data_IF_476948159684
#
_entry.id   IF_476948159684
#
_cell.length_a   1.000
_cell.length_b   1.000
_cell.length_c   1.000
_cell.angle_alpha   90.00
_cell.angle_beta   90.00
_cell.angle_gamma   90.00
#
_symmetry.space_group_name_H-M   'P 1'
#
loop_
_entity.id
_entity.type
_entity.pdbx_description
1 polymer ?
#
# COMPACT_ATOMS: atom_id res chain seq x y z
N UNK A 1 10.55 4.35 -9.23
CA UNK A 1 9.10 3.97 -8.22
C UNK A 1 8.30 4.91 -7.81
N UNK A 2 6.92 3.85 -7.51
CA UNK A 2 5.43 4.04 -6.90
C UNK A 2 5.79 4.24 -5.65
N UNK A 3 5.15 5.59 -5.43
CA UNK A 3 5.44 6.18 -3.81
C UNK A 3 3.70 6.03 -3.49
N UNK A 4 2.89 6.20 -3.92
CA UNK A 4 1.25 5.90 -3.50
C UNK A 4 0.61 6.15 -4.45
N UNK A 5 -0.58 5.81 -4.66
CA UNK A 5 -2.14 6.00 -5.44
C UNK A 5 -2.73 6.32 -4.37
N UNK A 6 -3.80 7.24 -5.11
CA UNK A 6 -4.79 8.06 -4.44
C UNK A 6 -5.82 8.36 -5.72
N UNK A 7 -7.16 8.07 -5.72
CA UNK A 7 -8.34 8.10 -6.34
C UNK A 7 -8.38 9.63 -6.41
N UNK A 8 -8.96 10.15 -7.47
CA UNK A 8 -9.36 11.68 -8.20
C UNK A 8 -10.87 11.07 -8.79
N UNK A 9 -11.34 12.47 -9.10
CA UNK A 9 -13.04 12.31 -9.43
C UNK A 9 -13.10 11.44 -11.09
N UNK A 10 -11.90 11.59 -11.35
CA UNK A 10 -11.58 11.28 -12.51
C UNK A 10 -11.30 9.82 -12.64
N UNK A 11 -10.43 9.18 -11.63
CA UNK A 11 -10.18 7.83 -11.67
C UNK A 11 -8.95 8.11 -10.48
N UNK A 12 -7.89 7.38 -11.08
CA UNK A 12 -6.51 7.50 -10.04
C UNK A 12 -5.52 7.93 -10.42
N UNK A 13 -4.92 9.07 -9.65
CA UNK A 13 -3.57 9.42 -10.40
C UNK A 13 -2.22 8.46 -9.16
N UNK A 14 -1.58 7.89 -10.21
CA UNK A 14 -0.45 7.18 -9.69
C UNK A 14 0.93 8.26 -9.40
N UNK A 15 1.36 8.26 -8.42
CA UNK A 15 2.55 9.43 -7.70
C UNK A 15 3.68 8.32 -7.56
N UNK A 16 4.72 8.82 -8.83
CA UNK A 16 5.97 8.61 -9.09
C UNK A 16 6.63 9.80 -8.27
N UNK A 17 7.94 9.34 -8.09
CA UNK A 17 9.20 10.22 -7.73
C UNK A 17 9.33 11.55 -8.42
N UNK A 18 9.39 10.88 -10.12
CA UNK A 18 9.75 12.72 -11.04
C UNK A 18 8.23 12.77 -11.61
N UNK A 19 6.94 11.72 -11.72
CA UNK A 19 5.98 12.08 -12.78
C UNK A 19 4.66 11.32 -11.84
N UNK A 20 3.74 11.97 -12.15
CA UNK A 20 2.21 11.60 -12.32
C UNK A 20 1.82 10.98 -13.55
N UNK A 21 1.10 9.80 -12.88
CA UNK A 21 0.21 9.26 -14.24
C UNK A 21 -1.16 9.11 -13.80
N UNK A 22 -2.28 9.64 -15.28
CA UNK A 22 -3.48 9.48 -14.29
C UNK A 22 -4.38 8.44 -14.90
N UNK A 23 -5.24 7.40 -14.55
CA UNK A 23 -5.88 6.30 -15.18
C UNK A 23 -7.46 6.49 -15.04
N UNK A 24 -8.29 6.38 -15.72
CA UNK A 24 -9.68 6.26 -15.80
C UNK A 24 -9.84 5.19 -14.25
N UNK A 25 -9.30 4.24 -14.23
CA UNK A 25 -9.50 3.26 -13.07
C UNK A 25 -9.30 3.85 -11.87
N UNK A 26 -9.58 3.24 -10.80
CA UNK A 26 -9.83 3.85 -9.57
C UNK A 26 -8.28 2.68 -9.10
N UNK A 27 -8.19 3.43 -7.65
CA UNK A 27 -6.89 3.03 -7.21
C UNK A 27 -7.01 1.08 -6.93
N UNK A 28 -8.08 0.76 -6.57
CA UNK A 28 -8.23 -0.64 -6.13
C UNK A 28 -7.56 -1.21 -7.58
N UNK A 29 -8.44 -0.84 -8.61
CA UNK A 29 -8.37 -1.59 -9.91
C UNK A 29 -7.00 -1.28 -10.27
N UNK A 30 -6.11 -0.59 -10.08
CA UNK A 30 -5.08 -0.39 -10.74
C UNK A 30 -3.98 -1.57 -9.58
N UNK A 31 -4.28 -1.73 -8.04
CA UNK A 31 -3.81 -2.79 -7.27
C UNK A 31 -3.79 -4.33 -8.13
N UNK A 32 -5.41 -4.31 -8.13
CA UNK A 32 -5.29 -5.40 -8.54
C UNK A 32 -4.77 -5.78 -10.07
N UNK A 33 -4.70 -5.36 -11.13
CA UNK A 33 -4.23 -5.43 -11.95
C UNK A 33 -2.42 -5.28 -11.70
N UNK A 34 -1.55 -5.05 -10.64
CA UNK A 34 -0.69 -5.05 -10.32
C UNK A 34 -0.46 -6.75 -9.48
N UNK A 35 -1.75 -7.09 -9.02
CA UNK A 35 -1.43 -8.59 -8.85
C UNK A 35 -1.07 -9.57 -9.77
N UNK A 36 -2.52 -8.97 -11.04
CA UNK A 36 -2.45 -10.12 -12.39
C UNK A 36 -1.19 -9.90 -12.79
N UNK A 37 -0.08 -9.06 -12.58
CA UNK A 37 1.48 -8.80 -13.53
C UNK A 37 2.30 -9.59 -12.82
N UNK A 38 1.91 -10.18 -11.45
CA UNK A 38 2.88 -10.95 -10.82
C UNK A 38 2.00 -12.66 -10.76
N UNK A 39 0.87 -12.75 -11.82
CA UNK A 39 0.07 -14.10 -11.72
C UNK A 39 -0.67 -14.67 -10.68
N UNK A 40 -1.07 -13.71 -9.76
CA UNK A 40 -1.65 -13.80 -8.81
C UNK A 40 -3.23 -12.89 -8.78
N UNK A 41 -4.00 -13.57 -8.16
CA UNK A 41 -5.20 -12.22 -7.86
C UNK A 41 -5.44 -11.26 -6.39
N UNK A 42 -6.13 -10.29 -6.53
CA UNK A 42 -5.95 -9.46 -4.82
C UNK A 42 -7.17 -10.26 -4.20
N UNK A 43 -7.93 -11.17 -4.28
CA UNK A 43 -9.04 -11.53 -3.85
C UNK A 43 -8.42 -12.95 -3.15
N UNK A 44 -7.60 -13.55 -4.10
CA UNK A 44 -6.86 -15.41 -4.06
C UNK A 44 -6.09 -14.90 -3.00
N UNK A 45 -5.14 -13.46 -3.06
CA UNK A 45 -4.13 -12.96 -1.80
C UNK A 45 -5.18 -12.46 -0.62
N UNK A 46 -5.91 -12.00 -0.73
CA UNK A 46 -6.62 -11.38 0.55
C UNK A 46 -7.27 -12.95 1.15
N UNK A 47 -7.98 -14.20 0.52
CA UNK A 47 -8.01 -15.09 0.83
C UNK A 47 -6.90 -16.16 1.57
N UNK A 48 -5.69 -15.97 1.00
CA UNK A 48 -4.55 -16.82 1.66
C UNK A 48 -4.21 -15.58 2.77
N UNK A 49 -4.36 -14.61 2.91
CA UNK A 49 -3.68 -13.64 3.89
C UNK A 49 -4.69 -14.25 5.27
N UNK A 50 -5.80 -14.24 5.13
CA UNK A 50 -7.33 -14.28 6.07
C UNK A 50 -7.06 -15.95 6.74
N UNK A 51 -6.72 -16.57 5.78
CA UNK A 51 -6.55 -18.52 6.07
C UNK A 51 -5.37 -18.62 6.68
N UNK A 52 -3.84 -18.03 6.76
CA UNK A 52 -2.82 -18.36 7.38
C UNK A 52 -2.98 -17.20 8.82
N UNK A 53 -3.55 -16.26 8.53
CA UNK A 53 -3.06 -15.31 9.56
C UNK A 53 -4.00 -14.22 10.15
N UNK A 54 -5.43 -15.40 10.09
CA UNK A 54 -6.71 -14.55 10.73
C UNK A 54 -7.13 -13.36 9.91
N UNK A 55 -8.42 -12.85 10.58
CA UNK A 55 -9.35 -11.87 10.42
C UNK A 55 -8.50 -10.51 10.45
N UNK A 56 -7.64 -10.21 9.48
CA UNK A 56 -6.53 -8.68 9.84
C UNK A 56 -6.87 -7.91 8.74
N UNK A 57 -7.21 -6.60 9.29
CA UNK A 57 -8.12 -5.60 8.58
C UNK A 57 -6.95 -5.07 7.99
N UNK A 58 -6.90 -3.76 7.05
CA UNK A 58 -6.19 -3.22 5.79
C UNK A 58 -4.87 -3.90 5.41
N UNK A 59 -5.10 -5.22 5.22
CA UNK A 59 -3.89 -6.06 4.63
C UNK A 59 -3.19 -5.50 3.37
N UNK A 60 -2.03 -5.29 4.19
CA UNK A 60 -0.89 -4.70 2.75
C UNK A 60 -0.95 -5.31 1.65
N UNK A 61 -0.72 -5.21 0.41
CA UNK A 61 -0.98 -6.44 -0.67
C UNK A 61 1.00 -6.19 -0.82
N UNK A 62 2.01 -7.13 -0.76
CA UNK A 62 2.89 -7.54 -1.46
C UNK A 62 3.15 -8.29 -2.56
N UNK A 63 3.75 -7.04 -3.24
CA UNK A 63 3.27 -7.49 -5.08
C UNK A 63 4.49 -8.68 -5.27
N UNK A 64 6.37 -7.34 -5.02
CA UNK A 64 7.41 -7.79 -4.49
C UNK A 64 7.73 -7.34 -3.98
N UNK A 65 9.22 -7.62 -3.60
CA UNK A 65 10.31 -6.79 -2.83
C UNK A 65 10.23 -5.54 -2.78
N UNK A 66 10.50 -4.80 -3.76
CA UNK A 66 9.75 -3.36 -4.12
C UNK A 66 8.53 -2.78 -4.18
N UNK A 67 7.27 -3.06 -4.71
CA UNK A 67 5.81 -3.03 -4.12
C UNK A 67 5.51 -3.48 -3.05
N UNK A 68 5.10 -3.01 -1.78
CA UNK A 68 4.42 -3.29 -0.66
C UNK A 68 3.66 -2.17 -0.89
N UNK A 69 2.22 -2.77 -0.88
CA UNK A 69 0.84 -1.24 -1.01
C UNK A 69 0.17 -1.55 0.64
N UNK A 70 0.24 -0.75 1.09
CA UNK A 70 -0.54 -0.46 2.89
C UNK A 70 -1.56 0.48 2.20
N UNK A 71 -3.21 -0.03 2.79
CA UNK A 71 -3.61 1.11 2.54
C UNK A 71 -4.23 1.51 3.76
N UNK A 72 -4.62 2.87 3.68
CA UNK A 72 -4.48 4.23 4.69
C UNK A 72 -6.12 3.51 5.44
N UNK A 73 -6.73 3.23 4.67
CA UNK A 73 -8.41 3.73 4.70
C UNK A 73 -9.08 1.79 4.15
N UNK A 74 -10.49 2.01 4.55
CA UNK A 74 -10.99 0.31 3.48
C UNK A 74 -10.75 0.09 2.07
N UNK A 75 -10.59 -0.89 1.18
CA UNK A 75 -10.08 -0.66 0.44
C UNK A 75 -11.28 -0.07 -0.87
N UNK A 76 -12.08 0.34 -0.44
CA UNK A 76 -13.27 0.61 -1.22
C UNK A 76 -13.47 2.38 -0.68
N UNK A 77 -13.16 2.59 0.34
CA UNK A 77 -13.15 4.18 0.53
C UNK A 77 -12.86 5.09 -0.85
N UNK A 78 -13.38 5.95 -1.04
CA UNK A 78 -12.78 6.70 -1.89
C UNK A 78 -11.07 7.63 -1.62
N UNK A 79 -11.70 7.70 -0.51
CA UNK A 79 -10.12 8.67 -0.39
C UNK A 79 -9.15 7.77 0.68
N UNK A 80 -9.34 6.32 0.16
CA UNK A 80 -8.25 5.44 0.70
C UNK A 80 -7.02 6.16 -0.17
N UNK A 81 -5.88 5.94 0.41
CA UNK A 81 -4.72 6.16 -0.24
C UNK A 81 -3.77 4.45 -0.12
N UNK A 82 -3.60 3.96 -1.17
CA UNK A 82 -2.59 3.32 -1.06
C UNK A 82 -0.88 3.71 -0.78
N UNK A 83 -0.14 3.50 0.09
CA UNK A 83 1.33 3.66 0.43
C UNK A 83 2.31 2.73 -0.34
N UNK A 84 3.21 2.75 -1.15
CA UNK A 84 4.05 1.92 -1.21
C UNK A 84 5.56 2.20 -0.12
N UNK A 85 4.88 1.40 0.56
CA UNK A 85 6.19 1.13 1.71
C UNK A 85 8.19 0.91 1.45
N UNK A 86 7.80 0.44 -0.04
CA UNK A 86 9.32 0.41 -0.26
C UNK A 86 9.83 1.50 -0.86
N UNK A 87 9.40 2.82 -0.84
CA UNK A 87 9.25 3.97 -1.70
C UNK A 87 9.30 5.11 -0.23
N UNK A 88 9.34 4.71 1.18
CA UNK A 88 9.41 5.38 1.96
C UNK A 88 10.77 4.89 2.89
N UNK A 89 11.71 6.04 3.32
CA UNK A 89 12.52 6.46 4.24
C UNK A 89 12.54 6.47 5.63
N UNK A 90 11.41 7.15 6.03
CA UNK A 90 11.21 7.73 6.83
C UNK A 90 9.86 7.70 8.10
N UNK A 91 9.13 7.74 8.66
CA UNK A 91 8.00 7.05 9.06
C UNK A 91 7.76 7.88 10.60
N UNK A 92 7.05 9.10 10.75
CA UNK A 92 7.08 9.77 12.15
C UNK A 92 5.57 10.29 12.22
N UNK A 93 5.33 10.46 13.81
CA UNK A 93 4.62 10.78 14.24
C UNK A 93 4.50 11.93 14.23
N UNK A 94 3.48 12.90 13.76
CA UNK A 94 3.40 14.48 14.34
C UNK A 94 1.80 14.58 14.49
N UNK A 95 1.83 15.50 15.91
CA UNK A 95 0.49 15.43 15.76
C UNK A 95 -0.62 15.00 15.79
N UNK A 96 -0.64 13.43 15.88
CA UNK A 96 -1.41 12.79 16.27
C UNK A 96 -1.96 12.34 14.73
N UNK A 97 -0.80 12.43 13.64
CA UNK A 97 -0.62 11.92 12.42
C UNK A 97 0.53 11.51 12.31
N UNK A 98 0.42 10.53 10.99
CA UNK A 98 1.24 10.13 10.36
C UNK A 98 2.08 10.50 9.15
N UNK A 99 3.29 10.80 9.35
CA UNK A 99 4.15 11.53 8.46
C UNK A 99 5.06 10.40 7.84
N UNK A 100 4.88 10.60 6.12
CA UNK A 100 5.78 9.69 5.33
C UNK A 100 7.05 10.46 4.51
N UNK A 101 8.23 10.18 4.76
CA UNK A 101 9.02 11.11 3.90
C UNK A 101 9.16 10.06 2.85
N UNK A 102 9.35 10.15 1.59
CA UNK A 102 9.87 9.12 0.62
C UNK A 102 11.18 9.14 0.34
N UNK A 103 12.25 8.29 -0.23
CA UNK A 103 13.36 8.09 -0.91
C UNK A 103 13.78 9.70 -1.73
N UNK A 104 12.95 10.75 -2.17
CA UNK A 104 12.79 11.57 -2.93
C UNK A 104 12.82 13.09 -1.89
N UNK A 105 13.01 13.03 -0.52
CA UNK A 105 12.64 13.69 0.55
C UNK A 105 11.19 14.46 0.38
N UNK A 106 10.65 14.21 -0.68
CA UNK A 106 8.92 14.39 -0.53
C UNK A 106 8.57 14.06 0.74
N UNK A 107 7.38 14.41 1.27
CA UNK A 107 6.37 14.32 2.76
C UNK A 107 5.26 14.28 1.82
N UNK A 108 4.53 13.40 2.68
CA UNK A 108 3.02 12.98 3.19
C UNK A 108 2.69 12.63 4.16
N UNK A 109 1.45 13.71 4.66
CA UNK A 109 0.80 13.36 5.76
C UNK A 109 -0.40 12.55 5.76
N UNK A 110 -0.58 11.36 6.38
CA UNK A 110 -1.69 10.52 5.62
C UNK A 110 -2.63 10.70 7.42
N UNK A 111 -4.12 10.59 7.25
CA UNK A 111 -4.82 10.62 8.32
C UNK A 111 -5.44 8.71 8.73
N UNK A 112 -4.06 8.25 9.31
CA UNK A 112 -4.23 7.68 9.64
C UNK A 112 -3.04 7.25 11.42
N UNK A 113 -3.67 6.74 12.46
CA UNK A 113 -2.80 7.22 13.94
C UNK A 113 -1.34 6.40 13.23
N UNK A 114 0.00 6.88 13.67
CA UNK A 114 1.31 6.26 13.60
C UNK A 114 1.16 4.59 14.30
N UNK A 115 0.78 4.27 15.26
CA UNK A 115 0.97 3.14 15.56
C UNK A 115 0.02 1.67 14.93
N UNK A 116 -0.67 2.70 14.68
CA UNK A 116 -2.10 1.63 13.41
C UNK A 116 -0.98 1.38 12.19
N UNK A 117 -0.21 2.26 11.43
CA UNK A 117 -0.05 2.50 10.37
C UNK A 117 1.15 1.46 10.51
N UNK A 118 2.15 1.56 11.52
CA UNK A 118 3.19 0.51 11.86
C UNK A 118 2.94 -1.15 12.06
N UNK A 119 1.82 -1.27 12.73
CA UNK A 119 1.91 -2.53 12.57
C UNK A 119 0.87 -2.95 11.36
N UNK A 120 0.61 -2.09 10.28
CA UNK A 120 0.46 -2.72 8.66
C UNK A 120 2.06 -3.07 8.26
N UNK A 121 2.74 -2.26 8.39
CA UNK A 121 4.39 -2.14 8.08
C UNK A 121 4.94 -3.16 8.61
N UNK A 122 4.85 -3.66 9.88
CA UNK A 122 5.33 -5.26 10.57
C UNK A 122 4.74 -6.27 9.83
N UNK A 123 3.40 -6.30 9.66
CA UNK A 123 2.73 -7.28 9.16
C UNK A 123 2.69 -7.35 7.56
N UNK A 124 3.38 -6.26 6.89
CA UNK A 124 3.77 -6.36 5.83
C UNK A 124 5.21 -6.85 5.49
N UNK A 125 6.05 -6.61 6.60
CA UNK A 125 7.73 -7.67 6.38
C UNK A 125 7.23 -8.77 6.71
N UNK A 126 6.02 -9.33 7.58
CA UNK A 126 6.10 -10.60 8.20
C UNK A 126 5.34 -11.68 6.71
N UNK A 127 4.46 -10.82 5.87
CA UNK A 127 4.01 -11.21 5.08
C UNK A 127 5.39 -12.11 3.85
N UNK A 128 6.12 -10.85 3.43
CA UNK A 128 7.47 -10.83 2.95
C UNK A 128 8.17 -11.82 3.08
N UNK A 129 8.53 -11.91 4.04
CA UNK A 129 9.14 -12.53 4.97
C UNK A 129 8.83 -14.56 4.58
N UNK A 130 7.48 -14.32 4.74
CA UNK A 130 6.49 -16.15 4.72
C UNK A 130 6.92 -16.09 2.92
N UNK A 131 6.66 -15.51 2.19
CA UNK A 131 6.77 -15.36 0.70
C UNK A 131 8.56 -16.03 0.44
N UNK A 132 9.10 -15.08 0.96
CA UNK A 132 10.80 -15.74 0.51
C UNK A 132 10.94 -16.84 0.90
N UNK A 133 10.72 -17.71 1.94
CA UNK A 133 10.59 -18.97 2.68
C UNK A 133 10.26 -19.74 2.02
N UNK A 134 9.19 -19.72 1.14
CA UNK A 134 8.69 -20.58 -0.36
C UNK A 134 9.41 -20.71 -1.55
N UNK A 135 10.59 -19.63 -1.47
CA UNK A 135 11.36 -19.77 -2.61
C UNK A 135 12.78 -20.99 -2.24
#
# INVERSE_FOLDING_TARGET
MIKYLINTPYGCDIIYKDKVVSSKRNNLSIIKSYCLKELFTYEGYIKAIKSLFGDVQLIPVVINSSNIFIPTKRVRDYDNIWINIGAVILIEDENNQTNLTFKDYKKLTINIKYQKFIKRVEFSKIILDYKNKLK
#
